data_IF_613685698329
#
_entry.id   IF_613685698329
#
_cell.length_a   1.000
_cell.length_b   1.000
_cell.length_c   1.000
_cell.angle_alpha   90.00
_cell.angle_beta   90.00
_cell.angle_gamma   90.00
#
_symmetry.space_group_name_H-M   'P 1'
#
loop_
_entity.id
_entity.type
_entity.pdbx_description
1 polymer ?
#
# COMPACT_ATOMS: atom_id res chain seq x y z
N UNK A 1 -19.07 4.52 -9.84
CA UNK A 1 -17.94 5.01 -9.82
C UNK A 1 -16.61 3.91 -8.77
N UNK A 2 -15.21 3.46 -9.03
CA UNK A 2 -14.85 2.51 -7.91
C UNK A 2 -13.78 3.71 -7.37
N UNK A 3 -13.74 2.64 -6.31
CA UNK A 3 -12.70 3.61 -5.16
C UNK A 3 -10.82 3.86 -5.65
N UNK A 4 -10.36 3.14 -6.83
CA UNK A 4 -9.09 3.54 -7.89
C UNK A 4 -10.20 4.70 -8.58
N UNK A 5 -10.86 5.04 -8.61
CA UNK A 5 -11.34 6.12 -9.74
C UNK A 5 -11.03 7.25 -9.13
N UNK A 6 -11.43 7.63 -7.84
CA UNK A 6 -11.36 8.06 -6.47
C UNK A 6 -9.51 8.67 -6.67
N UNK A 7 -9.31 8.00 -6.62
CA UNK A 7 -7.68 8.09 -6.12
C UNK A 7 -7.23 8.33 -7.61
N UNK A 8 -7.39 8.00 -8.52
CA UNK A 8 -7.35 9.22 -9.73
C UNK A 8 -7.81 10.62 -10.00
N UNK A 9 -8.90 10.47 -9.22
CA UNK A 9 -9.00 12.20 -9.19
C UNK A 9 -8.90 12.71 -7.67
N UNK A 10 -7.59 11.85 -7.28
CA UNK A 10 -6.90 12.75 -5.76
C UNK A 10 -7.82 13.01 -4.40
N UNK A 11 -8.93 12.40 -4.38
CA UNK A 11 -10.42 12.08 -3.02
C UNK A 11 -9.97 10.85 -3.02
N UNK A 12 -9.02 10.84 -1.37
CA UNK A 12 -8.78 10.14 -0.82
C UNK A 12 -9.56 9.68 0.61
N UNK A 13 -10.23 10.83 0.56
CA UNK A 13 -11.55 11.08 1.67
C UNK A 13 -12.60 10.56 1.42
N UNK A 14 -13.15 10.58 -0.02
CA UNK A 14 -14.18 9.87 -0.64
C UNK A 14 -14.16 8.29 -1.15
N UNK A 15 -13.02 8.19 -1.56
CA UNK A 15 -12.02 6.85 -1.32
C UNK A 15 -12.57 5.84 0.08
N UNK A 16 -11.90 6.54 1.12
CA UNK A 16 -12.26 5.88 2.53
C UNK A 16 -14.18 5.91 2.70
N UNK A 17 -14.77 7.33 2.88
CA UNK A 17 -15.82 7.03 2.52
C UNK A 17 -16.81 6.11 1.74
N UNK A 18 -16.38 5.82 0.61
CA UNK A 18 -17.46 4.83 -0.08
C UNK A 18 -16.82 3.35 0.43
N UNK A 19 -15.54 2.79 0.82
CA UNK A 19 -15.11 1.60 1.55
C UNK A 19 -16.43 1.40 3.15
N UNK A 20 -15.92 2.75 3.88
CA UNK A 20 -17.22 2.32 4.97
C UNK A 20 -18.27 2.10 4.70
N UNK A 21 -19.10 2.90 3.68
CA UNK A 21 -20.22 2.51 2.97
C UNK A 21 -20.56 0.87 2.78
N UNK A 22 -19.42 0.82 1.76
CA UNK A 22 -19.87 -0.12 1.40
C UNK A 22 -19.33 -1.50 2.37
N UNK A 23 -18.77 -1.59 3.54
CA UNK A 23 -18.61 -2.87 4.76
C UNK A 23 -19.85 -2.48 5.46
N UNK A 24 -20.84 -1.88 5.41
CA UNK A 24 -22.22 -1.52 6.36
C UNK A 24 -23.27 -2.34 5.22
N UNK A 25 -23.25 -2.41 3.77
CA UNK A 25 -23.77 -2.89 3.08
C UNK A 25 -23.78 -4.80 3.64
N UNK A 26 -24.95 -5.05 4.48
CA UNK A 26 -25.30 -6.36 4.80
C UNK A 26 -25.99 -7.49 4.00
N UNK A 27 -26.80 -6.50 3.12
CA UNK A 27 -27.37 -7.26 1.66
C UNK A 27 -27.35 -7.89 0.91
N UNK A 28 -25.65 -7.59 0.19
CA UNK A 28 -24.91 -8.43 -0.45
C UNK A 28 -23.48 -8.48 0.57
N UNK A 29 -22.74 -9.59 0.25
CA UNK A 29 -21.82 -9.94 1.01
C UNK A 29 -20.59 -8.88 0.10
N UNK A 30 -20.18 -7.56 0.05
CA UNK A 30 -19.27 -6.84 -0.77
C UNK A 30 -18.31 -7.22 0.16
N UNK A 31 -18.62 -8.07 1.71
CA UNK A 31 -17.32 -7.77 2.87
C UNK A 31 -17.33 -9.00 3.46
N UNK A 32 -15.81 -9.53 3.76
CA UNK A 32 -14.79 -9.77 2.97
C UNK A 32 -13.96 -9.09 1.98
N UNK A 33 -13.96 -8.39 1.24
CA UNK A 33 -13.57 -8.14 0.18
C UNK A 33 -12.02 -7.27 0.02
N UNK A 34 -10.89 -7.92 0.34
CA UNK A 34 -9.74 -7.45 -0.17
C UNK A 34 -9.12 -6.66 -0.82
N UNK A 35 -10.04 -6.74 -2.03
CA UNK A 35 -9.61 -5.46 -3.40
C UNK A 35 -10.28 -4.44 -2.74
N UNK A 36 -11.24 -4.24 -2.15
CA UNK A 36 -11.63 -2.78 -1.86
C UNK A 36 -10.98 -1.99 -0.39
N UNK A 37 -10.61 -3.02 0.24
CA UNK A 37 -9.41 -2.42 1.41
C UNK A 37 -7.99 -2.64 0.56
N UNK A 38 -7.56 -3.38 -0.17
CA UNK A 38 -6.14 -2.67 -0.98
C UNK A 38 -6.40 -1.67 -1.50
N UNK A 39 -7.36 -1.40 -2.78
CA UNK A 39 -7.49 -0.28 -3.16
C UNK A 39 -7.99 1.08 -2.43
N UNK A 40 -8.49 0.72 -1.45
CA UNK A 40 -8.30 1.79 -0.19
C UNK A 40 -6.84 2.24 0.11
N UNK A 41 -6.57 1.17 0.45
CA UNK A 41 -5.15 1.57 1.41
C UNK A 41 -4.14 1.90 0.47
N UNK A 42 -4.41 1.50 -0.97
CA UNK A 42 -2.84 2.21 -2.12
C UNK A 42 -3.39 4.16 -2.11
N UNK A 43 -4.67 3.99 -2.00
CA UNK A 43 -4.91 5.77 -2.70
C UNK A 43 -4.72 6.30 -0.88
N UNK A 44 -5.07 5.93 0.14
CA UNK A 44 -4.83 6.51 1.17
C UNK A 44 -3.03 6.91 1.72
N UNK A 45 -2.51 5.22 1.00
CA UNK A 45 -0.65 5.61 1.30
C UNK A 45 -0.35 6.48 0.19
N UNK A 46 -0.74 6.77 -1.07
CA UNK A 46 -0.53 7.68 -1.93
C UNK A 46 -0.67 8.48 -1.51
N UNK A 47 -1.66 9.40 -0.87
CA UNK A 47 -2.07 10.47 -0.72
C UNK A 47 -1.82 11.15 0.84
N UNK A 48 -0.70 10.36 1.61
CA UNK A 48 -0.50 10.57 2.80
C UNK A 48 -1.58 10.94 4.38
N UNK A 49 -2.34 10.17 3.68
CA UNK A 49 -3.71 9.77 4.43
C UNK A 49 -3.70 8.28 5.32
N UNK A 50 -3.22 7.74 5.03
CA UNK A 50 -2.50 6.82 5.99
C UNK A 50 -2.03 6.30 7.08
N UNK A 51 -2.83 6.92 8.03
CA UNK A 51 -2.51 7.34 9.35
C UNK A 51 -2.19 5.34 10.38
N UNK A 52 -0.83 5.22 9.64
CA UNK A 52 -0.32 3.72 9.99
C UNK A 52 0.54 3.49 10.75
N UNK A 53 1.98 5.06 11.05
CA UNK A 53 3.25 4.91 11.45
C UNK A 53 3.84 3.73 12.36
N UNK A 54 2.63 3.82 13.26
CA UNK A 54 3.12 3.30 14.61
C UNK A 54 2.12 1.94 14.34
N UNK A 55 1.06 1.50 13.63
CA UNK A 55 0.10 0.53 13.29
C UNK A 55 0.19 -0.87 12.46
N UNK A 56 1.94 -0.11 11.73
CA UNK A 56 2.04 -1.18 10.67
C UNK A 56 2.75 -2.79 11.16
N UNK A 57 3.39 -2.34 12.17
CA UNK A 57 3.66 -3.77 12.80
C UNK A 57 3.08 -4.58 13.67
N UNK A 58 1.78 -3.78 14.01
CA UNK A 58 0.58 -4.34 14.66
C UNK A 58 -0.27 -4.91 13.12
N UNK A 59 -0.63 -4.53 12.15
CA UNK A 59 -1.44 -4.53 11.26
C UNK A 59 -0.55 -5.64 10.56
N UNK A 60 0.50 -6.29 10.02
CA UNK A 60 1.23 -7.24 9.27
C UNK A 60 1.27 -8.27 9.63
N UNK A 61 0.86 -8.70 10.71
CA UNK A 61 0.73 -10.18 10.62
C UNK A 61 -1.08 -10.72 10.74
N UNK A 62 -1.93 -9.33 10.56
CA UNK A 62 -3.45 -9.79 10.19
C UNK A 62 -3.67 -9.55 8.49
N UNK A 63 -2.92 -9.01 8.36
CA UNK A 63 -3.16 -8.74 6.12
C UNK A 63 -2.76 -9.14 5.66
N UNK A 64 -3.49 -8.82 4.49
CA UNK A 64 -3.72 -9.80 3.53
C UNK A 64 -2.44 -9.53 2.37
N UNK A 65 -1.89 -10.33 1.87
CA UNK A 65 -1.06 -9.85 0.65
C UNK A 65 -1.34 -8.74 0.24
N UNK A 66 -2.50 -8.80 -0.40
CA UNK A 66 -2.49 -7.80 -1.48
C UNK A 66 -3.46 -6.55 -0.54
N UNK A 67 -3.49 -6.66 0.52
CA UNK A 67 -3.28 -5.06 1.42
C UNK A 67 -2.03 -4.93 1.57
N UNK A 68 -0.90 -5.55 2.18
CA UNK A 68 0.10 -5.36 2.36
C UNK A 68 1.17 -4.47 0.51
N UNK A 69 1.10 -5.35 -0.41
CA UNK A 69 0.82 -5.24 -1.67
C UNK A 69 0.69 -3.23 -2.40
N UNK A 70 -0.68 -3.04 -2.14
CA UNK A 70 -1.43 -2.34 -1.68
C UNK A 70 -0.72 -1.07 -1.34
N UNK A 71 -0.33 -1.22 0.24
CA UNK A 71 0.26 -0.49 0.99
C UNK A 71 1.52 0.22 0.46
N UNK A 72 2.56 -0.82 0.15
CA UNK A 72 3.78 -0.49 -0.49
C UNK A 72 3.70 -0.02 -1.90
N UNK A 73 2.60 -0.03 -2.88
CA UNK A 73 2.40 0.29 -4.04
C UNK A 73 1.84 2.21 -3.90
N UNK A 74 1.12 2.40 -2.88
CA UNK A 74 0.88 3.44 -2.57
C UNK A 74 1.79 4.16 -2.30
N UNK A 75 2.92 3.80 -1.26
CA UNK A 75 4.31 4.58 -0.54
C UNK A 75 5.06 5.15 -1.42
N UNK A 76 5.17 4.07 -2.73
CA UNK A 76 5.89 4.08 -3.63
C UNK A 76 5.16 5.09 -4.75
N UNK A 77 4.20 5.45 -4.69
CA UNK A 77 3.45 6.60 -5.63
C UNK A 77 3.25 7.85 -5.09
N UNK A 78 3.52 7.68 -3.77
CA UNK A 78 3.53 9.17 -2.74
C UNK A 78 5.39 9.40 -2.77
N UNK A 79 6.39 9.20 -3.44
CA UNK A 79 7.59 9.12 -3.16
C UNK A 79 8.20 8.62 -1.53
N UNK A 80 7.35 8.11 -1.33
CA UNK A 80 7.81 7.66 0.61
C UNK A 80 8.53 6.26 0.54
N UNK A 81 9.96 6.31 -0.44
CA UNK A 81 10.64 4.56 -0.52
C UNK A 81 11.06 4.12 0.63
N UNK A 82 11.33 5.51 1.79
CA UNK A 82 12.08 4.93 3.00
C UNK A 82 10.68 3.56 3.58
N UNK A 83 9.61 4.23 3.52
CA UNK A 83 8.62 3.26 4.26
C UNK A 83 8.36 2.15 3.29
N UNK A 84 8.36 2.09 2.47
CA UNK A 84 8.28 1.29 1.43
C UNK A 84 8.79 0.23 1.23
N UNK A 85 10.10 0.23 1.83
CA UNK A 85 11.24 -0.24 2.36
C UNK A 85 10.90 -0.86 3.62
N UNK A 86 10.97 -0.31 4.44
CA UNK A 86 10.32 -0.57 5.71
C UNK A 86 9.44 -1.87 5.74
N UNK A 87 8.29 -1.66 5.05
CA UNK A 87 7.28 -2.83 4.68
C UNK A 87 7.98 -4.08 4.18
N UNK A 88 8.57 -4.05 2.95
CA UNK A 88 8.76 -4.79 2.17
C UNK A 88 10.35 -6.20 3.36
N UNK A 89 11.04 -4.85 4.32
CA UNK A 89 12.03 -5.62 5.47
C UNK A 89 10.87 -6.42 6.09
N UNK A 90 9.69 -6.18 6.74
CA UNK A 90 9.12 -6.60 7.69
C UNK A 90 8.14 -7.26 7.09
N UNK A 91 7.76 -7.52 5.98
CA UNK A 91 7.28 -9.02 5.19
C UNK A 91 7.91 -10.13 5.01
N UNK A 92 9.60 -9.53 4.70
CA UNK A 92 10.45 -10.61 5.01
C UNK A 92 10.65 -11.29 5.87
N UNK A 93 10.71 -10.45 7.47
CA UNK A 93 10.59 -11.16 8.40
C UNK A 93 9.59 -12.24 8.88
N UNK A 94 8.77 -11.81 8.52
CA UNK A 94 7.25 -12.58 8.84
C UNK A 94 7.17 -13.77 7.80
N UNK A 95 8.07 -13.87 6.76
CA UNK A 95 8.12 -14.67 5.58
C UNK A 95 6.78 -14.59 4.42
N UNK A 96 6.37 -13.58 4.51
CA UNK A 96 5.52 -12.88 3.48
C UNK A 96 6.10 -12.73 2.59
N UNK A 97 5.99 -13.48 0.75
CA UNK A 97 6.11 -13.50 -0.05
C UNK A 97 5.77 -12.47 -0.83
N UNK A 98 5.85 -11.16 -0.92
CA UNK A 98 5.02 -10.40 -2.31
C UNK A 98 5.75 -10.67 -3.61
N UNK A 99 4.74 -9.59 -4.54
CA UNK A 99 4.83 -9.87 -5.86
C UNK A 99 6.60 -9.40 -6.18
N UNK A 100 7.50 -10.05 -6.73
CA UNK A 100 8.24 -9.15 -7.49
C UNK A 100 8.27 -8.06 -8.03
N UNK A 101 6.76 -7.84 -8.58
CA UNK A 101 6.61 -6.71 -9.60
C UNK A 101 6.82 -5.26 -8.57
N UNK A 102 6.45 -5.37 -6.84
CA UNK A 102 6.12 -4.65 -6.19
C UNK A 102 8.35 -3.90 -5.98
N UNK A 103 9.39 -4.98 -5.75
CA UNK A 103 10.11 -4.72 -5.53
C UNK A 103 11.13 -3.75 -6.89
N UNK A 104 10.55 -4.06 -7.97
CA UNK A 104 11.22 -3.68 -8.89
C UNK A 104 10.88 -1.72 -9.17
N UNK A 105 9.68 -2.01 -8.89
CA UNK A 105 8.97 -0.59 -8.91
C UNK A 105 9.63 0.56 -7.42
N UNK A 106 9.42 -0.52 -6.48
CA UNK A 106 10.65 0.39 -5.38
C UNK A 106 11.71 0.69 -5.74
N UNK A 107 12.67 -0.48 -6.71
CA UNK A 107 13.94 0.12 -7.42
C UNK A 107 13.88 1.24 -8.46
N UNK A 108 12.89 1.22 -8.97
CA UNK A 108 12.70 2.29 -10.38
C UNK A 108 12.62 3.77 -9.40
N UNK A 109 11.64 3.67 -8.70
CA UNK A 109 11.49 5.09 -7.71
C UNK A 109 12.85 5.43 -7.24
N UNK A 110 13.32 4.46 -6.58
CA UNK A 110 14.97 4.73 -5.60
C UNK A 110 15.84 5.61 -6.60
N UNK A 111 15.93 5.08 -7.90
CA UNK A 111 16.67 5.70 -9.08
C UNK A 111 16.38 7.34 -9.38
N UNK A 112 15.47 7.50 -8.78
CA UNK A 112 14.82 8.61 -9.22
C UNK A 112 15.27 9.74 -8.38
N UNK A 113 15.63 8.78 -6.84
CA UNK A 113 15.90 9.94 -5.53
C UNK A 113 17.38 10.08 -5.58
N UNK A 114 18.03 11.36 -5.16
CA UNK A 114 19.31 12.06 -4.66
C UNK A 114 19.73 10.90 -3.91
N UNK A 115 20.76 10.51 -4.13
CA UNK A 115 21.09 9.39 -3.48
C UNK A 115 20.98 7.94 -3.69
N UNK A 116 20.20 7.57 -4.60
CA UNK A 116 18.92 6.40 -4.24
C UNK A 116 19.48 5.38 -5.58
N UNK A 117 20.66 5.96 -5.89
CA UNK A 117 21.15 4.39 -6.25
C UNK A 117 22.26 3.31 -5.61
N UNK A 118 22.60 3.81 -4.16
CA UNK A 118 22.90 3.21 -2.87
C UNK A 118 21.53 2.50 -2.80
N UNK A 119 20.36 3.02 -2.62
CA UNK A 119 19.01 2.40 -2.13
C UNK A 119 18.93 1.36 -3.01
N UNK A 120 18.80 1.41 -4.12
CA UNK A 120 18.61 0.52 -5.39
C UNK A 120 19.20 -0.68 -5.48
N UNK A 121 20.34 -0.72 -4.90
CA UNK A 121 21.72 -1.70 -4.60
C UNK A 121 21.29 -2.30 -3.85
N UNK A 122 21.28 -1.90 -2.25
CA UNK A 122 20.45 -2.87 -1.05
C UNK A 122 19.48 -2.90 -1.46
N UNK A 123 18.63 -3.00 -2.27
CA UNK A 123 17.18 -4.37 -2.98
C UNK A 123 17.93 -5.38 -3.19
N UNK A 124 19.07 -5.41 -4.35
CA UNK A 124 19.25 -6.76 -5.25
C UNK A 124 20.16 -7.77 -4.16
N UNK A 125 20.57 -6.99 -2.81
CA UNK A 125 20.80 -8.46 -2.21
C UNK A 125 19.61 -9.50 -1.13
#
# INVERSE_FOLDING_TARGET
MTIRELGHMGLPERALQTMCWAQRQTALPLFPDDRILASTIEVLARFDQLKMEDALEQCLPSASRAVLEAMVSGFIRAGKVGLARKLLELARINKRTLNPSVHVKLMLEAVFMPYGYGLAAALLD
#
